data_IF_238398919067
#
_entry.id   IF_238398919067
#
_cell.length_a   1.000
_cell.length_b   1.000
_cell.length_c   1.000
_cell.angle_alpha   90.00
_cell.angle_beta   90.00
_cell.angle_gamma   90.00
#
_symmetry.space_group_name_H-M   'P 1'
#
loop_
_entity.id
_entity.type
_entity.pdbx_description
1 polymer ?
#
# COMPACT_ATOMS: atom_id res chain seq x y z
N UNK A 1 4.85 16.38 -10.76
CA UNK A 1 5.10 14.28 -9.66
C UNK A 1 5.18 15.03 -8.33
N UNK A 2 4.37 14.65 -7.65
CA UNK A 2 4.35 14.70 -6.48
C UNK A 2 4.73 13.24 -5.61
N UNK A 3 5.51 12.95 -4.44
CA UNK A 3 5.68 11.90 -3.61
C UNK A 3 4.74 11.88 -2.59
N UNK A 4 3.57 11.20 -2.64
CA UNK A 4 2.71 11.29 -1.27
C UNK A 4 3.13 10.11 -0.78
N UNK A 5 3.21 10.57 1.13
CA UNK A 5 3.25 9.23 2.20
C UNK A 5 2.25 9.43 2.75
N UNK A 6 1.61 7.56 2.80
CA UNK A 6 0.13 7.98 3.32
C UNK A 6 0.64 6.92 5.07
N UNK A 7 0.54 7.61 6.00
CA UNK A 7 0.84 7.15 7.38
C UNK A 7 0.27 8.42 8.16
N UNK A 8 -0.72 7.48 9.56
CA UNK A 8 -0.52 8.11 10.75
C UNK A 8 0.40 7.44 11.74
N UNK A 9 1.15 6.96 11.21
CA UNK A 9 2.45 6.17 12.21
C UNK A 9 3.36 6.71 12.45
N UNK A 10 3.92 7.39 13.62
CA UNK A 10 5.15 8.18 13.69
C UNK A 10 6.46 6.77 13.59
N UNK A 11 6.17 5.58 13.55
CA UNK A 11 7.52 4.69 13.12
C UNK A 11 7.80 4.70 11.71
N UNK A 12 6.58 4.83 10.94
CA UNK A 12 7.03 4.68 9.50
C UNK A 12 7.55 5.85 8.96
N UNK A 13 7.05 7.71 9.62
CA UNK A 13 7.50 8.20 9.27
C UNK A 13 9.08 8.94 9.54
N UNK A 14 9.55 8.29 10.57
CA UNK A 14 10.46 7.99 11.41
C UNK A 14 11.32 7.06 10.15
N UNK A 15 11.50 6.28 9.88
CA UNK A 15 11.50 4.76 9.13
C UNK A 15 11.93 5.86 7.90
N UNK A 16 11.23 6.08 7.52
CA UNK A 16 10.84 6.99 6.02
C UNK A 16 12.53 7.78 5.77
N UNK A 17 12.40 8.59 7.01
CA UNK A 17 13.38 9.62 7.51
C UNK A 17 14.60 9.20 7.25
N UNK A 18 14.82 8.38 8.02
CA UNK A 18 16.17 7.95 8.20
C UNK A 18 16.33 6.69 7.10
N UNK A 19 15.53 6.13 6.13
CA UNK A 19 15.72 6.00 5.06
C UNK A 19 16.32 7.05 3.75
N UNK A 20 16.09 7.95 4.15
CA UNK A 20 15.98 9.44 3.23
C UNK A 20 15.20 9.18 1.82
N UNK A 21 13.93 9.11 1.97
CA UNK A 21 12.79 9.06 1.34
C UNK A 21 12.24 10.78 1.25
N UNK A 22 12.22 11.16 -0.34
CA UNK A 22 11.80 12.60 -0.65
C UNK A 22 10.49 12.48 -0.67
N UNK A 23 9.71 12.95 0.48
CA UNK A 23 8.07 13.10 0.76
C UNK A 23 7.98 14.31 0.54
N UNK A 24 6.81 14.71 -0.53
CA UNK A 24 6.32 16.19 -0.57
C UNK A 24 5.39 16.08 0.20
N UNK A 25 3.97 15.35 -0.05
CA UNK A 25 3.47 15.11 1.08
C UNK A 25 3.04 14.47 2.06
N UNK A 26 2.94 14.37 3.16
CA UNK A 26 2.71 13.44 4.00
C UNK A 26 1.42 14.02 4.54
N UNK A 27 0.24 12.81 4.50
CA UNK A 27 -1.08 12.71 4.93
C UNK A 27 -1.41 11.67 5.05
N UNK A 28 -2.60 11.74 6.71
CA UNK A 28 -3.38 10.69 7.38
C UNK A 28 -3.72 9.69 6.20
N UNK A 29 -4.62 10.20 5.80
CA UNK A 29 -6.08 9.55 4.70
C UNK A 29 -5.87 10.19 3.43
N UNK A 30 -5.68 9.05 2.11
CA UNK A 30 -5.43 9.59 1.37
C UNK A 30 -6.70 10.04 0.25
N UNK A 31 -7.31 10.89 -0.31
CA UNK A 31 -8.32 11.11 -1.49
C UNK A 31 -7.51 10.99 -2.70
N UNK A 32 -8.02 10.19 -3.88
CA UNK A 32 -7.49 9.73 -4.94
C UNK A 32 -7.44 10.94 -6.04
N UNK A 33 -9.09 11.39 -5.66
CA UNK A 33 -8.97 12.47 -6.42
C UNK A 33 -8.06 13.93 -6.69
N UNK A 34 -7.21 13.67 -5.53
CA UNK A 34 -6.13 14.66 -5.62
C UNK A 34 -4.77 14.11 -6.50
N UNK A 35 -4.77 12.57 -6.90
CA UNK A 35 -3.69 12.10 -7.49
C UNK A 35 -3.89 12.65 -9.10
N UNK A 36 -2.34 12.90 -9.54
CA UNK A 36 -1.98 13.33 -10.75
C UNK A 36 -1.05 12.00 -11.32
N UNK A 37 -1.85 12.05 -12.35
CA UNK A 37 -0.40 10.90 -13.87
C UNK A 37 0.64 11.07 -13.15
N UNK A 38 1.59 10.18 -13.28
CA UNK A 38 2.93 10.24 -12.50
C UNK A 38 3.67 10.82 -11.37
N UNK A 39 1.99 10.67 -10.70
CA UNK A 39 2.80 10.99 -9.25
C UNK A 39 3.13 9.50 -8.33
N UNK A 40 3.57 9.31 -7.27
CA UNK A 40 3.87 8.37 -6.83
C UNK A 40 3.10 8.07 -5.18
N UNK A 41 3.02 7.08 -4.73
CA UNK A 41 1.90 7.04 -3.31
C UNK A 41 2.60 5.95 -2.57
N UNK A 42 2.81 6.43 -2.11
CA UNK A 42 3.57 5.58 -0.64
C UNK A 42 2.96 5.18 0.47
N UNK A 43 2.55 3.58 1.14
CA UNK A 43 2.24 3.39 2.16
C UNK A 43 1.35 2.45 2.28
N UNK A 44 0.46 1.89 3.09
CA UNK A 44 -0.55 0.88 3.25
C UNK A 44 -2.06 1.68 2.99
N UNK A 45 -2.39 0.75 1.74
CA UNK A 45 -3.75 1.35 1.89
C UNK A 45 -4.61 0.31 1.37
N UNK A 46 -5.70 0.50 1.63
CA UNK A 46 -6.89 -0.30 0.81
C UNK A 46 -6.99 -0.49 -0.10
N UNK A 47 -7.29 -2.15 -0.71
CA UNK A 47 -6.64 -2.15 -1.93
C UNK A 47 -7.78 -1.70 -2.82
N UNK A 48 -8.56 -1.29 -2.80
CA UNK A 48 -10.04 -0.36 -3.51
C UNK A 48 -9.42 1.09 -3.83
N UNK A 49 -8.72 1.50 -2.73
CA UNK A 49 -8.08 2.87 -3.52
C UNK A 49 -6.65 2.69 -4.14
N UNK A 50 -5.52 1.56 -3.92
CA UNK A 50 -4.40 1.27 -4.15
C UNK A 50 -5.32 1.26 -5.86
N UNK A 51 -6.60 0.35 -6.43
CA UNK A 51 -6.57 0.37 -7.77
C UNK A 51 -7.14 1.72 -8.32
N UNK A 52 -7.95 2.96 -7.62
CA UNK A 52 -8.05 3.91 -7.93
C UNK A 52 -6.65 5.01 -8.39
N UNK A 53 -6.02 4.66 -7.25
CA UNK A 53 -4.39 5.24 -7.90
C UNK A 53 -3.51 4.69 -9.03
N UNK A 54 -3.41 3.44 -9.15
CA UNK A 54 -3.08 3.13 -10.22
C UNK A 54 -4.10 3.48 -11.51
N UNK A 55 -5.44 3.24 -11.42
CA UNK A 55 -6.26 3.60 -12.80
C UNK A 55 -5.88 5.36 -13.10
N UNK A 56 -5.39 5.84 -12.37
CA UNK A 56 -5.23 7.79 -12.30
C UNK A 56 -4.12 7.51 -13.11
N UNK A 57 -3.47 6.74 -13.14
CA UNK A 57 -1.75 6.80 -14.55
C UNK A 57 -0.73 6.81 -12.95
N UNK A 58 -0.93 6.86 -12.03
CA UNK A 58 0.19 7.01 -10.68
C UNK A 58 0.78 5.61 -10.46
N UNK A 59 2.21 6.03 -9.95
CA UNK A 59 3.38 4.69 -9.30
C UNK A 59 2.57 4.43 -7.56
N UNK A 60 2.09 3.27 -7.52
CA UNK A 60 1.91 2.78 -5.94
C UNK A 60 3.16 2.40 -5.42
N UNK A 61 3.43 2.85 -4.11
CA UNK A 61 4.56 1.82 -3.73
C UNK A 61 4.05 1.46 -2.25
N UNK A 62 4.06 0.00 -1.68
CA UNK A 62 3.74 -0.03 -0.28
C UNK A 62 4.56 -0.33 0.38
N UNK A 63 4.39 -0.08 1.85
CA UNK A 63 5.43 -0.29 2.98
C UNK A 63 4.66 -1.84 3.30
N UNK A 64 5.97 -2.78 3.13
CA UNK A 64 6.00 -4.06 3.51
C UNK A 64 6.56 -4.72 4.26
N UNK A 65 6.28 -5.33 5.11
CA UNK A 65 6.73 -5.83 6.48
C UNK A 65 6.55 -7.65 6.69
N UNK A 66 7.34 -7.83 7.31
CA UNK A 66 7.21 -9.64 7.58
C UNK A 66 6.63 -9.65 9.02
N UNK A 67 5.64 -9.29 9.37
CA UNK A 67 5.34 -9.36 10.79
C UNK A 67 4.88 -10.69 11.29
N UNK A 68 5.15 -10.90 12.02
CA UNK A 68 4.87 -12.26 13.11
C UNK A 68 3.39 -11.82 13.42
N UNK A 69 2.62 -13.13 13.79
CA UNK A 69 1.30 -13.21 14.19
C UNK A 69 1.01 -11.67 16.00
N UNK A 70 2.37 -12.16 16.42
CA UNK A 70 2.10 -11.43 18.02
C UNK A 70 2.58 -9.73 17.53
N UNK A 71 3.05 -9.45 16.40
CA UNK A 71 3.62 -8.09 16.36
C UNK A 71 2.32 -7.22 15.19
N UNK A 72 1.56 -8.08 14.80
CA UNK A 72 0.28 -6.98 13.61
C UNK A 72 -0.52 -6.90 14.95
N UNK A 73 -1.02 -5.45 14.64
CA UNK A 73 -2.31 -4.56 14.95
C UNK A 73 -1.50 -3.77 15.88
N UNK A 74 -0.83 -3.23 16.38
CA UNK A 74 0.93 -2.88 17.22
C UNK A 74 1.33 -1.31 16.49
N UNK A 75 1.14 -0.78 17.49
CA UNK A 75 2.28 0.36 16.62
C UNK A 75 3.27 0.42 16.61
N UNK A 76 4.56 0.01 15.37
CA UNK A 76 5.82 -0.29 15.68
C UNK A 76 6.81 1.08 15.50
N UNK A 77 7.46 1.21 16.48
CA UNK A 77 8.81 2.01 16.09
C UNK A 77 9.65 1.75 14.78
N UNK A 78 10.34 3.07 14.28
CA UNK A 78 11.31 2.94 13.02
C UNK A 78 12.37 1.35 13.50
N UNK A 79 12.79 1.18 14.57
CA UNK A 79 14.06 0.27 14.68
C UNK A 79 13.59 -1.45 14.65
N UNK A 80 11.91 -1.43 15.03
CA UNK A 80 10.83 -2.28 15.22
C UNK A 80 10.35 -2.61 13.29
N UNK A 81 10.25 -1.28 12.76
CA UNK A 81 10.04 -2.08 11.22
C UNK A 81 11.32 -2.03 10.69
N UNK A 82 12.46 -1.61 10.89
CA UNK A 82 13.91 -2.10 10.30
C UNK A 82 13.92 -3.63 10.36
N UNK A 83 13.97 -4.02 11.98
CA UNK A 83 13.57 -5.18 12.32
C UNK A 83 13.11 -6.27 11.38
N UNK A 84 11.86 -6.22 11.24
CA UNK A 84 10.99 -6.63 10.98
C UNK A 84 10.84 -6.63 9.13
N UNK A 85 11.66 -6.20 8.61
CA UNK A 85 12.19 -6.38 6.93
C UNK A 85 11.15 -5.26 6.24
N UNK A 86 11.26 -4.27 6.89
CA UNK A 86 10.28 -3.12 6.11
C UNK A 86 11.07 -2.70 4.96
N UNK A 87 10.33 -2.63 3.82
CA UNK A 87 10.86 -2.50 2.69
C UNK A 87 9.99 -1.86 1.38
N UNK A 88 10.05 -0.85 0.59
CA UNK A 88 8.98 -0.17 -0.29
C UNK A 88 9.29 -1.01 -1.50
N UNK A 89 7.91 -1.39 -1.85
CA UNK A 89 7.49 -2.34 -2.95
C UNK A 89 6.38 -2.52 -4.12
N UNK A 90 6.99 -1.90 -5.31
CA UNK A 90 5.49 -1.17 -6.10
C UNK A 90 4.67 -2.57 -6.98
N UNK A 91 3.42 -1.98 -6.68
CA UNK A 91 1.98 -3.00 -6.86
C UNK A 91 1.17 -2.22 -7.75
N UNK A 92 0.88 -3.11 -8.68
CA UNK A 92 -0.33 -2.77 -9.90
C UNK A 92 -1.14 -3.36 -9.49
N UNK A 93 -2.42 -2.76 -9.01
CA UNK A 93 -3.48 -3.47 -8.55
C UNK A 93 -4.75 -2.81 -9.66
N UNK A 94 -5.68 -3.72 -9.83
CA UNK A 94 -7.03 -3.49 -10.72
C UNK A 94 -8.18 -4.66 -10.46
N UNK A 95 -9.58 -3.79 -10.17
CA UNK A 95 -10.83 -4.43 -9.74
C UNK A 95 -10.76 -5.28 -10.48
N UNK A 96 -11.08 -6.60 -10.02
CA UNK A 96 -11.31 -7.69 -11.14
C UNK A 96 -12.84 -8.48 -10.78
N UNK A 97 -13.98 -8.58 -11.65
CA UNK A 97 -15.30 -8.87 -11.54
C UNK A 97 -15.28 -10.41 -10.85
N UNK A 98 -16.22 -10.26 -9.74
CA UNK A 98 -16.56 -11.57 -9.34
C UNK A 98 -16.69 -12.77 -10.19
N UNK A 99 -15.54 -14.14 -10.04
CA UNK A 99 -15.75 -15.31 -11.20
C UNK A 99 -17.09 -15.91 -10.35
N UNK A 100 -18.13 -15.77 -11.63
CA UNK A 100 -19.26 -17.11 -11.70
C UNK A 100 -18.80 -18.20 -11.75
N UNK A 101 -17.77 -18.78 -11.12
CA UNK A 101 -17.23 -20.27 -11.14
C UNK A 101 -18.84 -21.45 -10.79
N UNK A 102 -20.04 -21.52 -11.40
CA UNK A 102 -20.87 -22.80 -11.53
C UNK A 102 -20.68 -23.50 -12.67
N UNK A 103 -19.67 -24.34 -12.57
CA UNK A 103 -19.37 -25.70 -13.57
C UNK A 103 -20.14 -26.27 -12.70
N UNK A 104 -21.72 -26.76 -12.99
CA UNK A 104 -22.31 -27.89 -12.56
C UNK A 104 -21.40 -28.91 -14.06
N UNK A 105 -20.51 -29.63 -13.41
CA UNK A 105 -20.15 -30.93 -14.09
C UNK A 105 -21.30 -31.70 -13.62
N UNK A 106 -21.98 -31.96 -14.81
CA UNK A 106 -23.37 -32.68 -15.08
C UNK A 106 -22.54 -33.72 -15.38
N UNK A 107 -21.95 -34.89 -14.20
CA UNK A 107 -21.92 -36.42 -14.71
C UNK A 107 -22.90 -37.42 -15.17
N UNK A 108 -22.34 -37.66 -16.22
CA UNK A 108 -23.18 -39.06 -17.06
C UNK A 108 -23.07 -40.22 -16.63
N UNK A 109 -23.90 -40.95 -15.82
CA UNK A 109 -23.67 -42.57 -15.97
C UNK A 109 -24.48 -43.02 -17.00
#
# INVERSE_FOLDING_TARGET
>A
MTTWFVTRHPGAIEWAQRRGLSVDRLVEHLDPDHIAPGDTVIGILPVNLVARVCERGARYLNLSLDLPAAARGRELSADELDAYGARIEGYEVRPVAPSDTHQNEDCPL
#
